data_IF_118877091408
#
_entry.id   IF_118877091408
#
_cell.length_a   1.000
_cell.length_b   1.000
_cell.length_c   1.000
_cell.angle_alpha   90.00
_cell.angle_beta   90.00
_cell.angle_gamma   90.00
#
_symmetry.space_group_name_H-M   'P 1'
#
loop_
_entity.id
_entity.type
_entity.pdbx_description
1 polymer ?
#
# COMPACT_ATOMS: atom_id res chain seq x y z
N UNK A 1 49.38 -10.41 -38.46
CA UNK A 1 48.72 -9.29 -38.94
C UNK A 1 47.25 -9.26 -38.79
N UNK A 2 46.48 -8.99 -37.58
CA UNK A 2 45.25 -9.10 -37.34
C UNK A 2 44.78 -7.19 -36.43
N UNK A 3 43.99 -6.95 -36.97
CA UNK A 3 43.13 -5.53 -36.81
C UNK A 3 42.97 -5.27 -35.48
N UNK A 4 43.41 -4.99 -34.62
CA UNK A 4 42.79 -4.06 -32.91
C UNK A 4 41.81 -3.23 -33.57
N UNK A 5 40.47 -3.83 -33.58
CA UNK A 5 39.24 -2.42 -33.59
C UNK A 5 38.16 -3.10 -33.30
N UNK A 6 37.54 -3.24 -32.44
CA UNK A 6 36.20 -4.48 -31.94
C UNK A 6 35.83 -4.22 -30.46
N UNK A 7 36.64 -3.17 -29.77
CA UNK A 7 36.60 -3.48 -28.02
C UNK A 7 35.83 -1.78 -27.33
N UNK A 8 35.71 -1.21 -28.61
CA UNK A 8 35.27 0.56 -27.84
C UNK A 8 34.21 0.51 -28.40
N UNK A 9 32.99 -0.22 -29.14
CA UNK A 9 31.71 0.09 -29.62
C UNK A 9 30.38 -0.64 -28.47
N UNK A 10 31.19 -1.18 -27.52
CA UNK A 10 29.84 -1.60 -26.98
C UNK A 10 29.36 -0.67 -25.14
N UNK A 11 30.38 -0.09 -24.91
CA UNK A 11 30.57 0.76 -24.16
C UNK A 11 29.36 1.83 -23.88
N UNK A 12 29.22 2.78 -24.72
CA UNK A 12 28.35 3.81 -25.65
C UNK A 12 26.71 3.20 -25.85
N UNK A 13 26.95 2.10 -25.89
CA UNK A 13 25.20 1.40 -26.02
C UNK A 13 24.88 0.75 -24.73
N UNK A 14 25.67 0.31 -23.74
CA UNK A 14 24.96 0.05 -22.99
C UNK A 14 24.48 1.38 -21.33
N UNK A 15 25.17 2.53 -21.65
CA UNK A 15 24.93 3.91 -21.24
C UNK A 15 23.56 4.41 -21.98
N UNK A 16 22.77 3.97 -23.10
CA UNK A 16 21.78 4.45 -24.14
C UNK A 16 20.67 4.03 -22.95
N UNK A 17 20.32 2.69 -22.29
CA UNK A 17 19.51 1.61 -21.99
C UNK A 17 19.70 1.75 -19.99
N UNK A 18 20.29 2.82 -19.68
CA UNK A 18 19.93 2.56 -17.76
C UNK A 18 18.17 2.68 -17.58
N UNK A 19 17.98 2.40 -16.63
CA UNK A 19 16.66 2.20 -16.48
C UNK A 19 16.45 4.00 -15.53
N UNK A 20 15.24 4.57 -15.47
CA UNK A 20 14.64 5.77 -14.65
C UNK A 20 15.36 5.85 -13.37
N UNK A 21 14.99 4.68 -12.54
CA UNK A 21 15.40 4.28 -11.77
C UNK A 21 17.14 4.15 -11.23
N UNK A 22 18.03 4.07 -11.90
CA UNK A 22 19.11 3.86 -11.61
C UNK A 22 19.65 5.38 -12.19
N UNK A 23 19.43 6.15 -12.81
CA UNK A 23 19.50 7.59 -13.23
C UNK A 23 19.08 8.25 -11.84
N UNK A 24 18.25 7.75 -11.36
CA UNK A 24 17.64 8.67 -10.14
C UNK A 24 18.58 8.47 -8.81
N UNK A 25 18.79 7.03 -8.54
CA UNK A 25 19.56 6.95 -7.44
C UNK A 25 20.94 7.56 -7.91
N UNK A 26 21.39 7.62 -8.64
CA UNK A 26 23.11 8.05 -9.62
C UNK A 26 23.06 9.50 -8.75
N UNK A 27 21.82 10.34 -9.73
CA UNK A 27 21.71 12.13 -9.17
C UNK A 27 21.18 12.28 -7.81
N UNK A 28 20.66 11.00 -7.23
CA UNK A 28 20.72 10.80 -5.34
C UNK A 28 21.80 11.27 -4.92
N UNK A 29 23.16 10.28 -5.40
CA UNK A 29 24.36 9.80 -4.88
C UNK A 29 24.98 11.28 -4.85
N UNK A 30 24.61 11.79 -6.51
CA UNK A 30 25.74 13.36 -6.76
C UNK A 30 25.75 14.18 -5.68
N UNK A 31 24.03 14.67 -4.94
CA UNK A 31 23.80 14.95 -4.51
C UNK A 31 24.17 14.81 -2.29
N UNK A 32 24.11 13.56 -2.32
CA UNK A 32 23.90 12.65 -0.78
C UNK A 32 25.02 11.13 -1.25
N UNK A 33 26.16 11.27 -1.03
CA UNK A 33 26.48 10.06 -1.18
C UNK A 33 26.14 9.13 -0.25
N UNK A 34 25.82 9.28 0.71
CA UNK A 34 25.59 8.45 1.82
C UNK A 34 24.23 7.44 1.55
N UNK A 35 23.08 8.27 1.34
CA UNK A 35 21.78 8.28 0.63
C UNK A 35 21.52 7.58 -0.69
N UNK A 36 22.51 8.03 -1.88
CA UNK A 36 22.64 7.62 -3.42
C UNK A 36 23.10 6.17 -2.61
N UNK A 37 24.17 5.99 -2.16
CA UNK A 37 24.83 4.02 -1.67
C UNK A 37 23.91 3.39 -0.81
N UNK A 38 23.41 3.86 -0.11
CA UNK A 38 22.12 2.97 0.58
C UNK A 38 21.23 2.45 -0.48
N UNK A 39 20.24 3.34 -1.36
CA UNK A 39 19.29 3.42 -2.40
C UNK A 39 20.24 2.47 -3.46
N UNK A 40 21.21 2.45 -3.52
CA UNK A 40 21.94 1.15 -4.37
C UNK A 40 22.14 -0.11 -4.20
N UNK A 41 22.12 -0.56 -2.82
CA UNK A 41 22.40 -0.96 -1.70
C UNK A 41 21.23 -2.33 -1.76
N UNK A 42 20.14 -1.19 -1.69
CA UNK A 42 18.84 -1.52 -1.48
C UNK A 42 18.01 -2.07 -2.40
N UNK A 43 18.25 -1.48 -4.50
CA UNK A 43 18.21 -1.74 -5.36
C UNK A 43 18.53 -3.01 -5.63
N UNK A 44 19.97 -3.35 -5.60
CA UNK A 44 20.77 -4.77 -5.56
C UNK A 44 19.94 -5.64 -4.59
N UNK A 45 19.57 -5.57 -3.09
CA UNK A 45 19.06 -6.53 -2.05
C UNK A 45 17.71 -6.98 -2.68
N UNK A 46 17.04 -5.89 -3.35
CA UNK A 46 15.23 -6.55 -3.65
C UNK A 46 15.80 -7.03 -4.95
N UNK A 47 16.90 -7.01 -6.07
CA UNK A 47 17.12 -8.06 -7.06
C UNK A 47 17.48 -9.64 -6.83
N UNK A 48 18.47 -9.43 -5.80
CA UNK A 48 18.89 -10.76 -5.58
C UNK A 48 18.38 -11.71 -4.17
N UNK A 49 16.63 -11.30 -3.88
CA UNK A 49 16.50 -11.75 -2.69
C UNK A 49 14.99 -12.31 -3.50
N UNK A 50 14.20 -13.23 -2.87
CA UNK A 50 12.73 -13.54 -3.34
C UNK A 50 12.36 -12.85 -2.20
N UNK A 51 11.20 -11.37 -2.48
CA UNK A 51 10.46 -11.55 -1.30
C UNK A 51 9.27 -12.00 -0.78
N UNK A 52 9.15 -12.34 0.56
CA UNK A 52 8.08 -13.16 1.00
C UNK A 52 7.13 -12.42 2.26
N UNK A 53 7.42 -11.62 2.50
CA UNK A 53 6.58 -10.64 2.74
C UNK A 53 5.42 -10.30 2.11
N UNK A 54 3.81 -11.08 2.53
CA UNK A 54 3.00 -10.70 1.57
C UNK A 54 2.25 -9.35 1.29
N UNK A 55 2.46 -8.70 1.98
CA UNK A 55 2.38 -6.78 2.00
C UNK A 55 2.74 -5.98 1.50
N UNK A 56 4.39 -6.98 0.36
CA UNK A 56 5.05 -6.46 0.10
C UNK A 56 4.08 -6.20 -1.58
N UNK A 57 4.65 -5.22 -2.26
CA UNK A 57 4.29 -5.07 -3.90
C UNK A 57 6.16 -3.97 -4.59
N UNK A 58 6.13 -4.81 -5.96
CA UNK A 58 7.54 -4.24 -6.22
C UNK A 58 6.51 -3.51 -7.49
N UNK A 59 6.46 -1.74 -7.43
CA UNK A 59 5.64 -1.15 -8.26
C UNK A 59 6.44 -0.83 -9.38
N UNK A 60 5.91 -0.09 -10.41
CA UNK A 60 6.37 0.11 -11.95
C UNK A 60 6.82 1.09 -11.72
N UNK A 61 8.32 1.68 -12.98
CA UNK A 61 9.00 3.14 -12.50
C UNK A 61 8.44 4.07 -12.39
N UNK A 62 7.50 3.69 -13.37
CA UNK A 62 6.47 5.25 -13.23
C UNK A 62 5.55 5.80 -12.02
N UNK A 63 5.32 5.04 -11.23
CA UNK A 63 4.73 4.57 -10.10
C UNK A 63 5.92 5.25 -8.99
N UNK A 64 7.10 4.94 -9.06
CA UNK A 64 8.34 5.62 -8.27
C UNK A 64 8.19 7.07 -8.64
N UNK A 65 8.55 7.03 -9.77
CA UNK A 65 8.68 8.49 -10.30
C UNK A 65 7.63 9.53 -10.19
N UNK A 66 6.51 9.39 -10.21
CA UNK A 66 5.27 9.77 -9.64
C UNK A 66 4.69 10.58 -8.06
N UNK A 67 5.90 9.41 -7.56
CA UNK A 67 5.80 9.59 -6.13
C UNK A 67 6.58 11.18 -5.58
N UNK A 68 8.20 10.79 -6.33
CA UNK A 68 9.06 11.86 -6.35
C UNK A 68 8.59 13.02 -6.89
N UNK A 69 7.91 13.13 -7.92
CA UNK A 69 7.48 14.46 -8.58
C UNK A 69 7.17 16.24 -7.98
N UNK A 70 7.03 17.02 -8.96
CA UNK A 70 6.76 18.18 -8.46
C UNK A 70 5.32 17.86 -7.43
N UNK A 71 4.39 17.15 -7.25
CA UNK A 71 3.10 17.37 -6.75
C UNK A 71 3.57 17.16 -5.61
N UNK A 72 4.40 16.32 -5.03
CA UNK A 72 5.18 16.58 -3.74
C UNK A 72 5.54 17.97 -2.86
N UNK A 73 5.74 19.15 -3.47
CA UNK A 73 6.13 20.62 -3.36
C UNK A 73 4.25 21.20 -2.96
N UNK A 74 3.35 20.64 -3.37
CA UNK A 74 2.27 20.98 -3.31
C UNK A 74 1.23 20.75 -1.95
N UNK A 75 1.03 21.58 -1.19
CA UNK A 75 0.26 21.44 -0.07
C UNK A 75 -1.70 21.40 -0.58
N UNK A 76 -2.20 20.73 -0.16
CA UNK A 76 -4.06 20.43 -1.24
C UNK A 76 -4.41 20.02 -0.16
N UNK A 77 -4.52 20.26 1.24
CA UNK A 77 -5.96 20.33 2.19
C UNK A 77 -6.93 20.47 1.80
N UNK A 78 -8.20 19.33 2.20
CA UNK A 78 -9.40 19.69 1.12
C UNK A 78 -9.40 18.49 0.50
N UNK A 79 -10.88 18.73 -0.19
CA UNK A 79 -11.26 17.49 -1.45
C UNK A 79 -11.37 18.33 -3.00
N UNK A 80 -10.91 17.62 -3.72
CA UNK A 80 -10.67 18.44 -5.79
C UNK A 80 -12.01 19.19 -5.49
N UNK A 81 -12.56 20.57 -6.31
CA UNK A 81 -12.78 21.78 -5.82
C UNK A 81 -13.04 22.23 -4.94
N UNK A 82 -12.78 21.64 -3.69
CA UNK A 82 -12.72 22.68 -2.52
C UNK A 82 -11.91 22.76 -1.22
N UNK A 83 -10.57 22.89 -1.84
CA UNK A 83 -9.14 23.44 -0.75
C UNK A 83 -9.36 24.66 -0.57
N UNK A 84 -8.28 24.04 0.58
CA UNK A 84 -8.04 25.20 1.68
C UNK A 84 -7.45 26.33 1.19
N UNK A 85 -6.59 25.86 0.19
CA UNK A 85 -5.31 26.62 -0.64
C UNK A 85 -5.39 26.71 -1.89
N UNK A 86 -4.85 28.07 -2.67
CA UNK A 86 -4.46 27.91 -4.35
C UNK A 86 -3.82 27.60 -4.31
N UNK A 87 -4.17 27.48 -5.79
CA UNK A 87 -2.98 26.57 -7.32
C UNK A 87 -3.00 24.90 -6.87
N UNK A 88 -4.35 24.27 -6.59
CA UNK A 88 -4.61 22.99 -6.84
C UNK A 88 -5.16 22.75 -7.60
N UNK A 89 -5.14 23.05 -8.65
CA UNK A 89 -5.57 22.65 -10.15
C UNK A 89 -4.97 21.97 -10.86
N UNK A 90 -3.82 21.38 -10.97
CA UNK A 90 -3.32 20.32 -10.93
C UNK A 90 -3.21 19.05 -10.11
N UNK A 91 -3.33 18.82 -9.06
CA UNK A 91 -4.14 18.16 -7.90
C UNK A 91 -4.87 17.45 -7.95
N UNK A 92 -5.85 18.60 -8.26
CA UNK A 92 -7.32 18.64 -8.15
C UNK A 92 -7.77 17.71 -9.43
N UNK A 93 -6.95 17.68 -10.65
CA UNK A 93 -7.06 16.88 -11.75
C UNK A 93 -6.18 15.57 -11.54
N UNK A 94 -5.32 15.61 -10.79
CA UNK A 94 -4.68 14.05 -10.97
C UNK A 94 -5.67 13.13 -9.54
N UNK A 95 -6.35 14.20 -8.96
CA UNK A 95 -6.82 12.87 -7.93
C UNK A 95 -7.97 12.55 -8.27
N UNK A 96 -8.88 13.07 -9.44
CA UNK A 96 -10.06 13.07 -9.94
C UNK A 96 -9.91 11.97 -10.75
N UNK A 97 -8.39 11.92 -11.82
CA UNK A 97 -8.16 11.05 -12.19
C UNK A 97 -8.09 9.86 -11.72
N UNK A 98 -7.41 10.00 -10.68
CA UNK A 98 -7.01 8.26 -9.96
C UNK A 98 -8.56 8.09 -9.02
N UNK A 99 -9.00 8.94 -8.40
CA UNK A 99 -11.07 8.28 -8.23
C UNK A 99 -11.19 7.83 -9.15
N UNK A 100 -11.69 8.33 -10.41
CA UNK A 100 -12.41 7.69 -11.87
C UNK A 100 -12.04 6.37 -11.82
N UNK A 101 -10.60 5.64 -11.90
CA UNK A 101 -9.35 4.99 -12.26
C UNK A 101 -9.88 3.90 -11.01
N UNK A 102 -9.81 4.06 -9.31
CA UNK A 102 -10.19 3.48 -8.62
C UNK A 102 -11.75 2.90 -8.91
N UNK A 103 -12.70 4.10 -9.09
CA UNK A 103 -13.80 3.62 -8.90
C UNK A 103 -14.38 2.62 -10.37
N UNK A 104 -13.61 2.92 -11.58
CA UNK A 104 -13.52 1.65 -12.44
C UNK A 104 -13.01 0.04 -12.08
N UNK A 105 -12.02 0.36 -11.00
CA UNK A 105 -11.18 -1.10 -11.39
C UNK A 105 -12.34 -1.94 -10.20
N UNK A 106 -12.94 -1.14 -9.47
CA UNK A 106 -13.85 -2.18 -8.02
C UNK A 106 -14.89 -2.10 -8.20
N UNK A 107 -15.68 -1.42 -9.48
CA UNK A 107 -17.08 -1.17 -9.60
C UNK A 107 -17.69 -0.30 -8.49
N UNK A 108 -16.81 0.04 -8.04
CA UNK A 108 -17.73 1.09 -6.81
C UNK A 108 -18.13 2.60 -7.80
N UNK A 109 -18.75 3.04 -6.69
CA UNK A 109 -19.58 4.33 -6.96
C UNK A 109 -18.84 5.31 -6.50
N UNK A 110 -18.61 5.20 -5.25
CA UNK A 110 -17.74 6.30 -4.50
C UNK A 110 -16.18 5.41 -4.36
N UNK A 111 -15.01 6.63 -3.92
CA UNK A 111 -13.68 6.22 -3.97
C UNK A 111 -13.22 7.87 -3.17
N UNK A 112 -12.00 7.27 -2.45
CA UNK A 112 -11.60 8.16 -1.41
C UNK A 112 -10.24 7.68 -2.00
N UNK A 113 -9.42 8.68 -2.34
CA UNK A 113 -7.59 8.57 -2.40
C UNK A 113 -6.62 9.16 -1.53
N UNK A 114 -7.31 10.08 -0.74
CA UNK A 114 -6.32 10.76 0.07
C UNK A 114 -5.51 9.81 1.02
N UNK A 115 -6.22 8.61 1.53
CA UNK A 115 -5.20 7.86 2.47
C UNK A 115 -3.86 8.02 2.08
N UNK A 116 -2.70 8.21 2.70
CA UNK A 116 -1.77 7.98 2.60
C UNK A 116 -1.10 6.12 2.84
N UNK A 117 -1.47 5.55 3.52
CA UNK A 117 -1.43 3.95 3.41
C UNK A 117 -2.84 3.61 4.13
N UNK A 118 -2.69 2.11 3.90
CA UNK A 118 -3.83 1.24 4.40
C UNK A 118 -4.46 1.23 5.44
N UNK A 119 -3.23 1.39 6.56
CA UNK A 119 -3.91 1.77 7.95
C UNK A 119 -4.56 2.61 8.16
N UNK A 120 -4.19 3.96 7.46
CA UNK A 120 -4.93 5.28 7.57
C UNK A 120 -6.39 4.65 7.15
N UNK A 121 -5.96 4.65 5.80
CA UNK A 121 -7.76 4.09 5.44
C UNK A 121 -8.83 3.36 6.28
N UNK A 122 -8.22 1.95 6.91
CA UNK A 122 -9.19 1.82 7.91
C UNK A 122 -9.36 2.45 8.62
N UNK A 123 -8.59 3.33 9.46
CA UNK A 123 -8.57 3.77 10.79
C UNK A 123 -9.76 4.76 10.26
N UNK A 124 -9.51 5.23 8.66
CA UNK A 124 -10.85 6.34 8.81
C UNK A 124 -12.06 5.85 8.24
N UNK A 125 -12.45 4.34 8.20
CA UNK A 125 -13.73 3.66 7.76
C UNK A 125 -13.98 3.82 9.63
N UNK A 126 -12.63 2.84 10.18
CA UNK A 126 -13.26 2.74 11.93
C UNK A 126 -13.76 3.56 12.06
N UNK A 127 -13.66 4.80 12.18
CA UNK A 127 -14.12 6.01 12.84
C UNK A 127 -15.03 6.81 12.25
N UNK A 128 -15.13 6.34 11.21
CA UNK A 128 -16.55 6.97 10.36
C UNK A 128 -17.67 6.21 11.08
N UNK A 129 -17.35 4.45 11.66
CA UNK A 129 -18.37 3.96 11.83
C UNK A 129 -18.69 3.73 13.26
N UNK A 130 -17.68 3.91 14.17
CA UNK A 130 -17.49 3.30 15.56
C UNK A 130 -16.70 4.04 16.29
N UNK A 131 -17.26 4.29 17.72
CA UNK A 131 -16.87 5.19 18.48
C UNK A 131 -15.88 3.96 19.62
N UNK A 132 -14.74 4.86 20.33
CA UNK A 132 -13.99 4.54 21.23
C UNK A 132 -14.81 2.94 22.35
N UNK A 133 -14.57 2.21 22.46
CA UNK A 133 -15.23 0.67 23.18
C UNK A 133 -16.44 -0.04 22.48
N UNK A 134 -16.65 0.48 21.24
CA UNK A 134 -17.33 -0.26 20.61
C UNK A 134 -16.93 -1.43 19.90
N UNK A 135 -17.45 -2.52 19.89
CA UNK A 135 -17.16 -4.22 19.44
C UNK A 135 -16.61 -4.34 17.67
N UNK A 136 -15.22 -4.35 17.68
CA UNK A 136 -14.88 -4.72 16.53
C UNK A 136 -14.54 -5.93 15.89
N UNK A 137 -15.13 -6.44 15.30
CA UNK A 137 -14.39 -7.98 14.70
C UNK A 137 -13.80 -8.10 13.48
N UNK A 138 -12.72 -8.54 13.56
CA UNK A 138 -11.37 -8.99 12.30
C UNK A 138 -10.84 -10.22 12.82
N UNK A 139 -10.52 -10.63 11.38
CA UNK A 139 -9.27 -11.69 11.38
C UNK A 139 -8.14 -11.77 12.56
N UNK A 140 -8.10 -12.87 13.34
CA UNK A 140 -6.99 -12.52 14.34
C UNK A 140 -5.29 -12.52 12.95
N UNK A 141 -4.43 -12.04 13.89
CA UNK A 141 -3.15 -11.71 12.83
C UNK A 141 -2.73 -13.27 12.56
N UNK A 142 -2.68 -14.10 13.93
CA UNK A 142 -2.19 -15.71 13.52
C UNK A 142 -2.53 -16.09 12.72
N UNK A 143 -4.17 -15.88 12.14
CA UNK A 143 -4.61 -16.28 11.25
C UNK A 143 -4.49 -15.55 9.78
N UNK A 144 -3.31 -14.82 9.82
CA UNK A 144 -2.91 -14.07 8.77
C UNK A 144 -4.18 -12.78 8.43
N UNK A 145 -4.57 -12.42 8.92
CA UNK A 145 -5.31 -10.76 9.95
C UNK A 145 -4.24 -9.63 9.50
N UNK A 146 -4.46 -8.58 9.09
CA UNK A 146 -3.58 -7.27 9.44
C UNK A 146 -3.64 -6.75 10.60
N UNK A 147 -2.79 -6.24 11.14
CA UNK A 147 -2.72 -5.18 12.03
C UNK A 147 -3.98 -4.57 12.65
N UNK A 148 -4.46 -3.48 11.72
CA UNK A 148 -5.58 -2.84 11.77
C UNK A 148 -6.83 -3.56 12.20
N UNK A 149 -6.86 -4.68 11.85
CA UNK A 149 -7.82 -5.62 12.19
C UNK A 149 -8.29 -6.42 13.77
N UNK A 150 -7.46 -5.48 14.64
CA UNK A 150 -7.71 -5.18 16.20
C UNK A 150 -6.53 -6.10 16.99
N UNK A 151 -5.22 -5.94 16.81
CA UNK A 151 -4.07 -5.91 17.31
C UNK A 151 -3.74 -5.31 18.20
N UNK A 152 -3.37 -6.00 19.26
CA UNK A 152 -3.29 -4.83 20.37
C UNK A 152 -1.93 -4.23 20.30
N UNK A 153 -1.17 -4.29 19.43
CA UNK A 153 -0.58 -3.16 18.60
C UNK A 153 -0.62 -2.42 17.78
N UNK A 154 -1.71 -2.05 17.55
CA UNK A 154 -2.68 -1.02 16.84
C UNK A 154 -4.07 -0.09 17.34
N UNK A 155 -3.60 0.84 16.85
CA UNK A 155 -4.95 1.59 17.36
C UNK A 155 -6.05 1.13 17.42
N UNK A 156 -6.61 0.31 16.48
CA UNK A 156 -7.85 -0.49 16.34
C UNK A 156 -7.67 -1.07 17.94
N UNK A 157 -6.80 -2.28 18.03
CA UNK A 157 -6.74 -2.61 18.81
C UNK A 157 -7.38 -1.97 20.56
N UNK A 158 -6.73 -0.68 20.68
CA UNK A 158 -6.62 -0.15 22.04
C UNK A 158 -7.52 0.61 22.06
N UNK A 159 -8.70 1.35 20.79
CA UNK A 159 -9.54 2.03 21.15
C UNK A 159 -10.88 1.08 21.23
N UNK A 160 -11.16 -0.14 20.49
CA UNK A 160 -12.17 -1.01 20.26
C UNK A 160 -12.16 -2.26 20.78
N UNK A 161 -13.51 -2.64 21.25
CA UNK A 161 -13.45 -3.86 22.44
C UNK A 161 -13.39 -4.87 20.97
N UNK A 162 -12.25 -6.12 20.41
CA UNK A 162 -11.90 -6.98 19.79
C UNK A 162 -12.57 -8.56 19.79
N UNK A 163 -12.87 -8.46 19.00
CA UNK A 163 -13.46 -10.25 18.64
C UNK A 163 -12.50 -10.81 17.66
N UNK A 164 -11.80 -11.66 17.70
CA UNK A 164 -11.29 -12.51 16.36
C UNK A 164 -11.66 -14.02 16.17
N UNK A 165 -11.79 -13.50 14.45
CA UNK A 165 -12.15 -14.95 14.28
C UNK A 165 -11.02 -15.62 13.97
N UNK A 166 -10.36 -16.59 13.26
CA UNK A 166 -9.40 -17.13 12.87
C UNK A 166 -9.79 -18.35 12.00
N UNK A 167 -9.01 -19.44 11.76
CA UNK A 167 -9.02 -20.69 10.46
C UNK A 167 -9.15 -21.69 11.01
N UNK A 168 -9.64 -22.71 10.67
CA UNK A 168 -9.94 -24.44 11.08
C UNK A 168 -8.87 -24.88 10.74
N UNK A 169 -8.85 -26.33 11.25
CA UNK A 169 -7.56 -27.41 10.95
C UNK A 169 -7.55 -26.95 10.22
N UNK A 170 -8.01 -27.36 8.63
CA UNK A 170 -7.63 -26.86 7.59
C UNK A 170 -6.82 -25.68 6.98
N UNK A 171 -6.99 -24.96 7.62
CA UNK A 171 -6.63 -23.80 7.23
C UNK A 171 -7.34 -22.55 6.37
N UNK A 172 -8.74 -23.04 6.65
CA UNK A 172 -10.26 -22.33 6.07
C UNK A 172 -10.95 -21.26 7.12
N UNK A 173 -11.26 -20.33 6.82
CA UNK A 173 -12.25 -19.73 7.49
C UNK A 173 -13.58 -20.67 7.63
N UNK A 174 -13.69 -20.45 9.25
CA UNK A 174 -14.99 -21.42 9.62
C UNK A 174 -15.84 -20.08 9.63
N UNK A 175 -17.04 -20.01 8.65
CA UNK A 175 -18.22 -18.80 8.67
C UNK A 175 -18.98 -19.20 9.47
N UNK A 176 -19.73 -20.42 9.66
CA UNK A 176 -20.76 -21.26 10.77
C UNK A 176 -19.99 -20.42 12.10
N UNK A 177 -18.32 -20.51 12.48
CA UNK A 177 -18.05 -20.00 13.91
C UNK A 177 -17.86 -18.59 13.73
N UNK A 178 -17.56 -17.90 12.71
CA UNK A 178 -17.76 -16.41 12.03
C UNK A 178 -18.97 -15.92 12.81
N UNK A 179 -19.89 -16.43 12.59
CA UNK A 179 -21.74 -16.30 12.15
C UNK A 179 -22.10 -16.47 13.93
N UNK A 180 -21.83 -17.12 14.52
CA UNK A 180 -21.75 -17.59 15.86
C UNK A 180 -21.57 -16.49 16.61
N UNK A 181 -20.03 -16.05 16.66
CA UNK A 181 -19.38 -15.24 17.62
C UNK A 181 -19.90 -13.75 16.85
N UNK A 182 -20.52 -13.86 15.66
CA UNK A 182 -20.88 -12.40 15.48
C UNK A 182 -22.51 -11.92 15.88
N UNK A 183 -22.97 -13.47 16.00
CA UNK A 183 -24.45 -13.36 16.68
C UNK A 183 -24.54 -13.25 18.58
N UNK A 184 -22.84 -13.33 18.68
CA UNK A 184 -23.18 -13.62 20.40
C UNK A 184 -22.64 -12.14 20.80
N UNK A 185 -21.56 -11.53 20.08
CA UNK A 185 -21.27 -9.87 20.36
C UNK A 185 -21.57 -9.05 19.71
N UNK A 186 -22.60 -9.28 18.42
CA UNK A 186 -22.98 -8.50 18.36
C UNK A 186 -22.22 -6.97 17.42
N UNK A 187 -21.18 -7.19 17.07
CA UNK A 187 -20.03 -6.54 16.83
C UNK A 187 -20.85 -5.41 15.62
N UNK A 188 -20.43 -3.69 16.12
CA UNK A 188 -21.08 -3.06 15.05
C UNK A 188 -20.06 -2.71 13.67
N UNK A 189 -19.06 -3.23 13.75
CA UNK A 189 -18.54 -3.77 12.81
C UNK A 189 -17.81 -5.22 12.01
N UNK A 190 -17.66 -5.41 11.32
CA UNK A 190 -16.51 -6.69 10.92
C UNK A 190 -15.80 -6.08 10.02
N UNK A 191 -14.43 -6.35 10.12
CA UNK A 191 -13.33 -6.45 9.06
C UNK A 191 -13.07 -7.38 8.33
N UNK A 192 -13.75 -7.79 7.16
CA UNK A 192 -12.76 -8.75 6.19
C UNK A 192 -11.98 -8.54 5.42
N UNK A 193 -10.84 -9.16 5.70
CA UNK A 193 -9.55 -8.94 4.54
C UNK A 193 -8.57 -9.65 5.31
N UNK A 194 -7.74 -10.01 4.53
CA UNK A 194 -6.13 -10.22 5.35
C UNK A 194 -4.98 -9.62 4.44
N UNK A 195 -3.69 -9.72 5.19
CA UNK A 195 -2.23 -9.73 4.74
C UNK A 195 -1.83 -11.18 4.41
N UNK A 196 -2.22 -12.07 4.64
CA UNK A 196 -1.44 -13.47 4.57
C UNK A 196 -2.49 -14.99 4.52
N UNK A 197 -3.51 -14.61 4.28
CA UNK A 197 -4.56 -15.30 4.25
C UNK A 197 -4.75 -16.10 2.40
N UNK A 198 -4.37 -16.98 2.18
CA UNK A 198 -3.67 -17.61 0.70
C UNK A 198 -4.94 -17.85 0.15
N UNK A 199 -6.31 -18.06 0.63
CA UNK A 199 -7.81 -18.39 0.13
C UNK A 199 -8.39 -17.31 0.01
N UNK A 200 -9.68 -17.62 -0.75
CA UNK A 200 -10.40 -16.91 -1.29
C UNK A 200 -11.64 -16.06 -0.15
N UNK A 201 -11.62 -15.48 0.32
CA UNK A 201 -12.99 -15.13 1.28
C UNK A 201 -14.34 -15.25 0.27
N UNK A 202 -15.19 -15.64 0.67
CA UNK A 202 -16.54 -16.20 0.44
C UNK A 202 -17.00 -14.59 1.16
N UNK A 203 -17.98 -13.74 0.23
CA UNK A 203 -18.31 -12.32 1.10
C UNK A 203 -20.07 -12.56 1.06
N UNK A 204 -20.29 -13.62 0.56
CA UNK A 204 -21.78 -13.96 0.49
C UNK A 204 -22.59 -14.01 1.64
#
# INVERSE_FOLDING_TARGET
MYPKSSIIKNNECEEKNMSIVKETMEFVKSKDEEIGAALKREYQRQKDNIELIASENIVSEAVMMAMGSVATNKYAEGYSGKRYYGGCQCIDEIETIAIERVKKLFGAEYANVQPHSGASANLAVEYAVLKPGDILMGMSLDAGGHLTHGSPANISGNYFNIVSYGVNADGYIDYDEVEKKAMECKPKMICAGASAYPRIIDFK
#
